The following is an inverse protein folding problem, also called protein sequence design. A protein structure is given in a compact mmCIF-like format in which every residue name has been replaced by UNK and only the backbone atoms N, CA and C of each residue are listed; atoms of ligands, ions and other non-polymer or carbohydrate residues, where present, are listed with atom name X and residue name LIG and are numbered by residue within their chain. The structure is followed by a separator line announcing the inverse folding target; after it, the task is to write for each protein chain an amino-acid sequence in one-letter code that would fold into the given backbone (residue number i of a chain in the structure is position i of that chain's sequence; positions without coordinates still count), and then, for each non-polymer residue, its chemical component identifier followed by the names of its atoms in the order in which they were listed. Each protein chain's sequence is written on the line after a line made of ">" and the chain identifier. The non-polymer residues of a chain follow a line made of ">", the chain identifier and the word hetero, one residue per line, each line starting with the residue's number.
data_IF_813706564791
#
_entry.id   IF_813706564791
#
_cell.length_a   1.000
_cell.length_b   1.000
_cell.length_c   1.000
_cell.angle_alpha   90.00
_cell.angle_beta   90.00
_cell.angle_gamma   90.00
#
_symmetry.space_group_name_H-M   'P 1'
#
loop_
_entity.id
_entity.type
_entity.pdbx_description
1 polymer ?
#
# COMPACT_ATOMS: atom_id res chain seq x y z
N UNK A 1 15.87 -1.10 -9.07
CA UNK A 1 14.63 -1.80 -8.17
C UNK A 1 14.17 -3.06 -9.15
N UNK A 2 14.92 -4.41 -7.85
CA UNK A 2 14.84 -5.68 -9.06
C UNK A 2 13.07 -6.15 -8.82
N UNK A 3 12.37 -6.29 -9.48
CA UNK A 3 11.03 -6.55 -9.77
C UNK A 3 10.82 -8.30 -8.53
N UNK A 4 10.01 -8.11 -7.62
CA UNK A 4 9.79 -8.77 -6.35
C UNK A 4 8.28 -9.39 -7.04
N UNK A 5 8.62 -10.72 -6.97
CA UNK A 5 7.51 -12.04 -7.61
C UNK A 5 7.19 -11.93 -8.95
N UNK A 6 7.63 -13.00 -9.37
CA UNK A 6 6.93 -13.66 -10.95
C UNK A 6 6.06 -14.53 -11.34
N UNK A 7 4.78 -13.95 -10.30
CA UNK A 7 3.65 -14.36 -11.05
C UNK A 7 2.77 -13.36 -11.79
N UNK A 8 2.59 -14.07 -13.13
CA UNK A 8 1.46 -13.21 -13.70
C UNK A 8 0.47 -12.64 -13.25
N UNK A 9 0.49 -11.38 -12.78
CA UNK A 9 -0.78 -10.69 -12.28
C UNK A 9 -1.79 -10.99 -13.59
N UNK A 10 -2.73 -11.47 -13.16
CA UNK A 10 -4.08 -10.90 -13.97
C UNK A 10 -5.33 -10.31 -13.43
N UNK A 11 -5.52 -8.98 -13.89
CA UNK A 11 -6.21 -8.62 -13.73
C UNK A 11 -8.09 -9.34 -13.96
N UNK A 12 -8.64 -9.73 -12.85
CA UNK A 12 -9.99 -10.07 -13.17
C UNK A 12 -11.40 -9.39 -13.97
N UNK A 13 -10.67 -7.92 -13.78
CA UNK A 13 -11.84 -6.68 -14.00
C UNK A 13 -11.16 -6.76 -15.81
N UNK A 14 -10.26 -7.11 -16.09
CA UNK A 14 -9.80 -6.50 -17.68
C UNK A 14 -10.21 -8.18 -18.42
N UNK A 15 -10.60 -9.28 -17.78
CA UNK A 15 -10.57 -10.85 -18.57
C UNK A 15 -11.57 -10.17 -19.91
N UNK A 16 -12.33 -10.10 -20.17
CA UNK A 16 -13.17 -9.46 -20.93
C UNK A 16 -12.17 -8.72 -22.38
N UNK A 17 -11.71 -7.92 -22.18
CA UNK A 17 -10.79 -6.96 -22.85
C UNK A 17 -9.58 -7.88 -23.06
N UNK A 18 -8.95 -8.40 -22.60
CA UNK A 18 -7.71 -9.53 -22.81
C UNK A 18 -8.37 -10.43 -24.34
N UNK A 19 -9.61 -11.44 -24.12
CA UNK A 19 -10.50 -12.23 -25.07
C UNK A 19 -10.84 -11.30 -25.97
N UNK A 20 -11.04 -10.06 -26.26
CA UNK A 20 -11.48 -8.86 -27.20
C UNK A 20 -10.11 -8.63 -27.99
N UNK A 21 -9.31 -8.63 -27.50
CA UNK A 21 -7.65 -8.02 -28.04
C UNK A 21 -7.66 -9.27 -28.75
N UNK A 22 -7.25 -10.37 -28.12
CA UNK A 22 -6.73 -12.01 -28.71
C UNK A 22 -7.70 -12.00 -29.83
N UNK A 23 -9.00 -12.21 -30.10
CA UNK A 23 -10.02 -12.46 -30.85
C UNK A 23 -10.24 -11.46 -31.62
N UNK A 24 -10.72 -10.38 -31.54
CA UNK A 24 -10.91 -9.65 -32.81
C UNK A 24 -9.90 -8.67 -33.43
N UNK A 25 -10.64 -8.45 -34.81
CA UNK A 25 -9.79 -7.84 -35.47
C UNK A 25 -9.73 -6.26 -35.31
N UNK A 26 -11.13 -5.48 -34.93
CA UNK A 26 -11.65 -4.57 -34.92
C UNK A 26 -12.19 -4.20 -33.59
N UNK A 27 -11.49 -3.42 -32.99
CA UNK A 27 -12.27 -2.90 -31.66
C UNK A 27 -11.87 -1.36 -31.45
N UNK A 28 -12.91 -0.50 -30.36
CA UNK A 28 -13.05 0.70 -30.01
C UNK A 28 -13.28 0.41 -28.34
N UNK A 29 -12.37 0.43 -27.34
CA UNK A 29 -12.65 -0.03 -25.81
C UNK A 29 -12.58 1.65 -25.45
N UNK A 30 -12.92 1.82 -24.13
CA UNK A 30 -12.48 2.67 -22.89
C UNK A 30 -11.97 2.41 -22.04
N UNK A 31 -11.23 2.53 -21.84
CA UNK A 31 -10.46 1.73 -20.13
C UNK A 31 -11.13 2.75 -19.29
N UNK A 32 -12.05 2.82 -18.14
CA UNK A 32 -12.77 2.94 -17.24
C UNK A 32 -11.78 2.89 -15.85
N UNK A 33 -11.07 3.92 -15.39
CA UNK A 33 -10.19 3.51 -13.59
C UNK A 33 -9.63 4.36 -13.17
N UNK A 34 -9.72 4.41 -11.87
CA UNK A 34 -8.85 4.77 -10.90
C UNK A 34 -7.68 5.49 -10.92
N UNK A 35 -6.82 3.82 -11.58
CA UNK A 35 -5.60 3.42 -11.73
C UNK A 35 -4.97 4.33 -12.63
N UNK A 36 -3.45 3.92 -12.94
CA UNK A 36 -2.57 5.01 -13.62
C UNK A 36 -2.27 4.04 -14.82
N UNK A 37 -2.07 4.89 -15.68
CA UNK A 37 -1.49 4.24 -16.91
C UNK A 37 -0.80 3.16 -17.12
N UNK A 38 0.34 3.66 -15.87
CA UNK A 38 1.62 2.55 -16.37
C UNK A 38 0.90 1.03 -15.17
N UNK A 39 0.21 1.26 -14.43
CA UNK A 39 -0.62 0.00 -13.69
C UNK A 39 -1.23 -0.51 -14.77
N UNK A 40 -1.87 -0.21 -15.87
CA UNK A 40 -2.64 -1.02 -16.82
C UNK A 40 -2.02 -1.24 -18.02
N UNK A 41 -0.58 -0.94 -18.44
CA UNK A 41 0.66 -1.52 -19.35
C UNK A 41 1.28 -2.32 -18.85
N UNK A 42 1.49 -2.27 -17.17
CA UNK A 42 2.08 -3.51 -16.85
C UNK A 42 1.42 -4.69 -16.99
N UNK A 43 0.04 -4.60 -16.93
CA UNK A 43 -1.32 -5.89 -17.44
C UNK A 43 -1.10 -5.93 -18.50
N UNK A 44 -0.98 -5.19 -19.72
CA UNK A 44 -0.39 -5.45 -21.20
C UNK A 44 0.70 -5.96 -21.44
N UNK A 45 1.47 -5.71 -20.54
CA UNK A 45 2.95 -6.96 -20.37
C UNK A 45 3.30 -8.05 -20.23
N UNK A 46 2.20 -8.19 -18.89
CA UNK A 46 1.66 -9.61 -18.21
C UNK A 46 1.11 -10.61 -19.01
N UNK A 47 0.42 -10.30 -19.75
CA UNK A 47 -0.59 -10.65 -21.04
C UNK A 47 0.76 -10.79 -22.57
N UNK A 48 1.29 -10.27 -22.63
CA UNK A 48 2.23 -10.17 -24.17
C UNK A 48 1.79 -9.41 -24.69
N UNK A 49 0.51 -8.65 -24.69
CA UNK A 49 -0.05 -7.85 -25.72
C UNK A 49 1.09 -6.53 -26.31
N UNK A 50 1.52 -6.76 -27.55
CA UNK A 50 2.39 -5.45 -27.70
C UNK A 50 1.40 -4.34 -28.25
N UNK A 51 1.50 -3.39 -27.85
CA UNK A 51 1.01 -1.65 -27.73
C UNK A 51 1.66 -0.76 -28.71
N UNK A 52 0.83 0.18 -28.79
CA UNK A 52 2.02 1.94 -29.48
C UNK A 52 0.65 2.66 -28.72
N UNK A 53 1.30 4.13 -28.25
CA UNK A 53 1.17 5.16 -27.65
C UNK A 53 0.82 5.97 -28.65
N UNK A 54 -0.50 6.77 -28.35
CA UNK A 54 -0.54 8.14 -29.18
C UNK A 54 -1.52 8.98 -29.06
N UNK A 55 -1.10 10.33 -28.95
CA UNK A 55 -2.25 11.35 -28.67
C UNK A 55 -3.23 11.30 -29.68
N UNK A 56 -4.46 11.49 -29.18
CA UNK A 56 -5.28 11.64 -30.45
C UNK A 56 -5.35 12.58 -31.71
N UNK A 57 -4.27 13.65 -31.62
CA UNK A 57 -3.82 14.65 -32.31
C UNK A 57 -3.18 13.99 -33.21
N UNK A 58 -2.23 12.36 -33.09
CA UNK A 58 -1.39 11.95 -34.01
C UNK A 58 -1.95 10.45 -34.10
N UNK A 59 -3.21 9.87 -34.32
CA UNK A 59 -3.30 8.49 -34.90
C UNK A 59 -3.26 8.37 -36.32
N UNK A 60 -2.06 7.83 -36.70
CA UNK A 60 -2.20 6.94 -37.74
C UNK A 60 -2.78 5.26 -38.36
N UNK A 61 -3.39 5.15 -39.06
CA UNK A 61 -3.55 3.79 -39.43
C UNK A 61 -2.39 2.72 -39.09
N UNK A 62 -2.95 1.67 -38.02
CA UNK A 62 -1.76 0.89 -37.43
C UNK A 62 -2.56 -0.59 -37.28
N UNK A 63 -2.10 -1.28 -37.19
CA UNK A 63 -2.98 -2.86 -36.97
C UNK A 63 -2.23 -3.71 -35.87
N UNK A 64 -1.73 -2.70 -35.02
CA UNK A 64 -1.35 -2.88 -33.79
C UNK A 64 -2.27 -2.60 -32.36
N UNK A 65 -2.08 -3.03 -31.57
CA UNK A 65 -2.93 -2.16 -30.45
C UNK A 65 -2.92 -0.80 -30.37
N UNK A 66 -3.45 0.15 -30.33
CA UNK A 66 -3.45 1.87 -30.28
C UNK A 66 -3.92 2.27 -28.94
N UNK A 67 -3.10 2.50 -27.62
CA UNK A 67 -3.76 3.00 -26.55
C UNK A 67 -3.49 4.83 -27.16
N UNK A 68 -5.18 5.29 -26.86
CA UNK A 68 -5.04 6.72 -27.04
C UNK A 68 -5.01 7.64 -26.05
N UNK A 69 -4.12 8.63 -25.58
CA UNK A 69 -3.67 9.65 -24.42
C UNK A 69 -4.70 10.49 -25.44
N UNK A 70 -5.77 11.12 -24.64
CA UNK A 70 -7.06 12.13 -25.44
C UNK A 70 -5.90 13.88 -24.38
N UNK A 71 -5.67 14.62 -26.13
CA UNK A 71 -5.17 16.32 -26.26
C UNK A 71 -5.74 16.59 -26.60
N UNK A 72 -6.99 16.00 -27.65
CA UNK A 72 -8.01 16.88 -29.17
C UNK A 72 -9.07 16.12 -28.91
N UNK A 73 -9.98 16.72 -29.86
CA UNK A 73 -11.24 15.63 -30.69
C UNK A 73 -10.45 14.52 -31.06
N UNK A 74 -11.37 13.26 -31.08
CA UNK A 74 -10.63 11.96 -31.41
C UNK A 74 -11.49 11.70 -32.75
N UNK A 75 -10.14 11.63 -33.92
CA UNK A 75 -11.18 11.00 -34.93
C UNK A 75 -10.26 9.61 -35.33
N UNK A 76 -11.00 8.73 -35.16
CA UNK A 76 -9.97 7.30 -35.66
C UNK A 76 -9.94 6.96 -36.97
N UNK A 77 -9.12 6.83 -37.96
CA UNK A 77 -8.75 5.79 -39.00
C UNK A 77 -9.86 4.49 -38.49
N UNK A 78 -11.10 4.14 -39.37
CA UNK A 78 -11.31 3.11 -39.29
C UNK A 78 -10.74 1.63 -40.66
N UNK A 79 -10.44 0.98 -40.48
CA UNK A 79 -10.88 -0.29 -39.30
C UNK A 79 -9.33 -0.13 -38.52
N UNK A 80 -9.59 -0.48 -37.13
CA UNK A 80 -8.18 -0.28 -36.10
C UNK A 80 -8.95 -1.41 -34.42
N UNK A 81 -8.02 -0.99 -33.76
CA UNK A 81 -8.06 -1.87 -32.53
C UNK A 81 -7.51 -0.42 -31.47
N UNK A 82 -8.27 0.22 -30.78
CA UNK A 82 -8.04 1.68 -30.41
C UNK A 82 -8.80 1.06 -28.56
N UNK A 83 -7.76 1.20 -28.09
CA UNK A 83 -8.15 1.61 -26.50
C UNK A 83 -7.87 3.34 -25.99
N UNK A 84 -9.13 3.68 -25.98
CA UNK A 84 -8.84 4.98 -25.22
C UNK A 84 -8.96 4.63 -23.33
N UNK A 85 -7.75 5.44 -22.97
CA UNK A 85 -7.85 6.01 -21.71
C UNK A 85 -8.46 6.78 -21.09
N UNK A 86 -9.06 7.24 -20.67
CA UNK A 86 -9.62 8.08 -20.15
C UNK A 86 -10.83 8.04 -19.52
N UNK A 87 -11.15 8.30 -18.23
CA UNK A 87 -12.47 8.48 -17.30
C UNK A 87 -13.49 9.25 -18.22
N UNK A 88 -13.41 10.22 -18.96
CA UNK A 88 -15.10 10.77 -19.56
C UNK A 88 -15.54 10.02 -20.58
N UNK A 89 -16.28 9.32 -20.35
CA UNK A 89 -17.17 8.66 -20.84
C UNK A 89 -17.50 9.36 -22.31
N UNK A 90 -16.84 8.13 -23.75
CA UNK A 90 -17.42 8.59 -24.80
C UNK A 90 -17.88 7.74 -25.46
N UNK A 91 -18.60 8.40 -26.59
CA UNK A 91 -20.24 7.50 -26.93
C UNK A 91 -19.47 6.46 -28.45
N UNK A 92 -18.55 6.47 -28.43
CA UNK A 92 -17.93 5.54 -29.66
C UNK A 92 -17.28 4.35 -28.85
N UNK A 93 -16.99 4.51 -27.50
CA UNK A 93 -16.20 3.31 -27.19
C UNK A 93 -17.13 2.32 -26.28
N UNK A 94 -16.59 1.18 -26.66
CA UNK A 94 -17.77 0.14 -25.72
C UNK A 94 -16.12 0.09 -24.04
N UNK A 95 -17.23 0.29 -23.16
CA UNK A 95 -16.65 0.74 -21.98
C UNK A 95 -16.48 -0.21 -21.22
N UNK A 96 -14.84 -0.50 -20.76
CA UNK A 96 -14.64 -1.51 -19.46
C UNK A 96 -13.65 -1.00 -18.15
N UNK A 97 -14.61 -1.28 -17.05
CA UNK A 97 -13.99 -0.60 -15.72
C UNK A 97 -12.85 -1.33 -15.15
N UNK A 98 -12.01 -0.70 -15.06
CA UNK A 98 -10.25 -1.60 -14.70
C UNK A 98 -10.86 -1.32 -13.36
N UNK A 99 -10.95 -2.42 -12.51
CA UNK A 99 -11.28 -1.90 -10.77
C UNK A 99 -9.95 -3.13 -10.13
N UNK A 100 -8.89 -2.81 -9.99
CA UNK A 100 -8.31 -4.27 -9.41
C UNK A 100 -8.91 -4.30 -7.70
N UNK A 101 -9.11 -6.07 -7.84
CA UNK A 101 -9.07 -6.72 -6.51
C UNK A 101 -8.11 -6.37 -5.40
N UNK A 102 -8.68 -6.51 -3.68
CA UNK A 102 -7.73 -6.42 -2.63
C UNK A 102 -6.59 -7.60 -2.97
N UNK A 103 -6.96 -9.00 -3.38
CA UNK A 103 -5.77 -9.34 -3.79
C UNK A 103 -4.89 -9.02 -4.63
N UNK A 104 -4.94 -8.88 -5.72
CA UNK A 104 -4.54 -7.91 -7.04
C UNK A 104 -3.51 -6.93 -6.08
N UNK A 105 -4.16 -5.88 -5.40
CA UNK A 105 -3.30 -4.80 -5.01
C UNK A 105 -2.79 -5.18 -4.29
N UNK A 106 -2.58 -6.56 -3.22
CA UNK A 106 -2.05 -7.33 -2.20
C UNK A 106 -0.30 -7.86 -3.44
N UNK A 107 -0.68 -8.24 -4.14
CA UNK A 107 0.43 -9.04 -4.78
C UNK A 107 1.40 -8.01 -5.45
N UNK A 108 1.09 -7.06 -5.96
CA UNK A 108 2.04 -5.68 -6.34
C UNK A 108 2.24 -4.83 -5.23
N UNK A 109 1.45 -4.62 -4.15
CA UNK A 109 2.59 -3.45 -3.20
C UNK A 109 2.34 -4.37 -1.84
N UNK A 110 2.74 -5.70 -1.87
CA UNK A 110 3.59 -6.44 -0.60
C UNK A 110 3.01 -6.69 0.37
N UNK A 111 2.52 -5.26 0.83
CA UNK A 111 2.05 -5.26 2.74
C UNK A 111 0.61 -5.32 2.59
N UNK A 112 0.18 -6.43 3.20
CA UNK A 112 -1.09 -6.13 3.73
C UNK A 112 -1.68 -5.04 4.55
N UNK A 113 -0.81 -5.02 5.75
CA UNK A 113 -2.15 -3.44 6.34
C UNK A 113 -1.82 -2.63 5.53
N UNK A 114 -1.27 -1.91 5.17
CA UNK A 114 -1.97 -1.10 3.87
C UNK A 114 -2.58 -1.18 2.95
N UNK A 115 -2.60 -1.85 2.17
CA UNK A 115 -3.45 -2.48 1.50
C UNK A 115 -4.89 -2.18 2.25
N UNK A 116 -4.80 -3.03 3.28
CA UNK A 116 -6.18 -3.35 4.22
C UNK A 116 -6.66 -2.28 4.71
N UNK A 117 -5.85 -1.28 4.75
CA UNK A 117 -5.76 0.28 5.47
C UNK A 117 -6.52 0.90 4.86
N UNK A 118 -5.97 1.09 3.79
CA UNK A 118 -5.86 2.06 2.84
C UNK A 118 -6.94 1.33 1.60
N UNK A 119 -8.07 0.43 1.72
CA UNK A 119 -8.61 -0.25 0.45
C UNK A 119 -9.17 0.54 -1.11
N UNK A 120 -9.60 1.65 -0.61
CA UNK A 120 -10.11 2.38 -1.46
C UNK A 120 -9.13 3.17 -2.44
N UNK A 121 -7.94 3.32 -2.19
CA UNK A 121 -6.81 4.03 -2.75
C UNK A 121 -6.30 3.38 -4.21
N UNK A 122 -5.68 3.57 -4.85
CA UNK A 122 -5.25 3.19 -5.99
C UNK A 122 -3.88 2.61 -5.93
N UNK A 123 -3.40 1.82 -7.11
CA UNK A 123 -2.05 1.25 -6.64
C UNK A 123 -0.64 2.02 -6.57
N UNK A 124 -1.16 3.08 -6.89
CA UNK A 124 -0.05 3.50 -7.06
C UNK A 124 0.11 4.97 -6.25
N UNK A 125 -0.93 5.50 -5.25
CA UNK A 125 -0.74 5.89 -4.20
C UNK A 125 -0.43 4.77 -3.15
N UNK A 126 -0.65 3.15 -3.33
CA UNK A 126 -0.65 2.56 -1.73
C UNK A 126 1.28 2.06 -2.26
N UNK A 127 1.86 1.90 -3.22
CA UNK A 127 2.62 2.30 -3.68
C UNK A 127 4.01 3.18 -3.09
N UNK A 128 3.29 4.48 -3.18
CA UNK A 128 3.65 6.16 -2.84
C UNK A 128 4.36 5.71 -1.22
N UNK A 129 2.98 5.63 -0.36
CA UNK A 129 2.51 4.87 0.72
C UNK A 129 3.27 3.67 1.09
N UNK A 130 3.54 2.75 0.14
CA UNK A 130 4.61 1.75 0.76
C UNK A 130 6.16 2.17 0.85
N UNK A 131 6.66 3.25 -0.49
CA UNK A 131 7.88 3.44 -0.34
C UNK A 131 8.44 4.65 0.21
N UNK A 132 7.25 5.84 0.70
CA UNK A 132 7.60 6.39 1.40
C UNK A 132 7.74 6.28 2.92
N UNK A 133 7.68 5.24 3.29
CA UNK A 133 7.40 4.35 4.77
C UNK A 133 8.29 3.72 5.16
N UNK A 134 9.51 3.37 4.76
CA UNK A 134 10.31 3.53 5.87
C UNK A 134 10.31 4.92 6.92
N UNK A 135 10.06 6.29 6.73
CA UNK A 135 9.72 7.01 7.51
C UNK A 135 9.07 7.76 7.76
N UNK A 136 8.00 7.53 7.65
CA UNK A 136 6.35 7.80 8.04
C UNK A 136 5.76 6.99 8.41
N UNK A 137 6.01 5.74 8.42
CA UNK A 137 5.02 4.61 9.13
C UNK A 137 5.79 5.01 10.94
N UNK A 138 7.10 5.30 11.12
CA UNK A 138 7.83 5.17 12.28
C UNK A 138 6.83 6.78 13.56
N UNK A 139 6.60 7.65 12.48
CA UNK A 139 5.98 8.88 12.94
C UNK A 139 4.36 8.51 13.00
N UNK A 140 3.77 8.00 12.38
CA UNK A 140 2.56 7.08 12.63
C UNK A 140 2.24 6.51 14.12
N UNK A 141 2.79 5.40 14.06
CA UNK A 141 3.12 4.42 14.89
C UNK A 141 3.32 5.51 16.69
N UNK A 142 4.17 6.69 16.67
CA UNK A 142 4.31 7.43 17.65
C UNK A 142 2.98 8.22 18.07
N UNK A 143 2.53 9.23 16.56
CA UNK A 143 1.43 9.42 17.56
C UNK A 143 -0.06 8.89 17.46
N UNK A 144 -0.11 7.51 17.40
CA UNK A 144 -1.49 7.20 18.06
C UNK A 144 -0.87 6.73 19.14
N UNK A 145 -0.16 7.12 20.31
CA UNK A 145 0.45 6.34 21.44
C UNK A 145 0.92 7.90 22.67
N UNK A 146 0.46 7.96 23.72
CA UNK A 146 0.36 8.55 24.29
C UNK A 146 2.30 8.43 25.33
N UNK A 147 2.17 9.40 26.09
CA UNK A 147 3.79 9.69 26.52
C UNK A 147 4.08 8.29 27.34
N UNK A 148 3.37 7.96 28.25
CA UNK A 148 3.20 6.78 29.07
C UNK A 148 3.44 5.30 28.52
N UNK A 149 2.67 5.45 27.11
CA UNK A 149 2.90 3.97 26.21
C UNK A 149 3.86 3.85 25.67
N UNK A 150 4.23 4.84 25.55
CA UNK A 150 5.83 5.23 24.76
C UNK A 150 6.99 4.57 25.95
N UNK A 151 6.88 5.60 27.27
CA UNK A 151 7.92 5.27 28.19
C UNK A 151 7.65 3.23 28.70
N UNK A 152 6.95 2.75 28.02
CA UNK A 152 6.37 1.26 28.67
C UNK A 152 7.15 0.37 27.49
N UNK A 153 6.88 0.63 26.52
CA UNK A 153 7.44 0.27 25.23
C UNK A 153 9.10 -0.35 25.13
N UNK A 154 9.32 1.34 25.35
CA UNK A 154 10.98 1.40 26.27
C UNK A 154 11.51 0.15 27.23
N UNK A 155 10.57 0.40 28.45
CA UNK A 155 11.03 -0.88 29.34
C UNK A 155 10.66 -2.17 28.85
N UNK A 156 9.46 -2.50 28.19
CA UNK A 156 9.02 -3.73 28.21
C UNK A 156 10.50 -4.55 26.63
N UNK A 157 11.04 -3.84 26.01
CA UNK A 157 11.87 -4.23 25.19
C UNK A 157 12.86 -4.46 25.44
N UNK A 158 13.41 -3.56 27.79
CA UNK A 158 14.57 -4.34 27.40
C UNK A 158 14.48 -5.33 29.24
N UNK A 159 13.22 -5.25 29.67
CA UNK A 159 12.72 -6.11 30.44
C UNK A 159 11.43 -7.31 30.03
N UNK A 160 10.93 -8.17 30.46
CA UNK A 160 10.22 -9.43 29.60
C UNK A 160 8.83 -9.54 30.86
N UNK A 161 9.60 -9.43 32.10
CA UNK A 161 8.49 -9.71 33.38
C UNK A 161 8.22 -8.18 33.96
N UNK A 162 6.71 -8.45 34.66
CA UNK A 162 5.80 -7.15 34.82
C UNK A 162 6.67 -6.36 36.20
N UNK A 163 7.20 -7.28 37.19
CA UNK A 163 8.04 -6.76 38.19
C UNK A 163 8.87 -5.98 37.51
N UNK A 164 9.45 -6.43 36.28
CA UNK A 164 11.10 -5.63 35.69
C UNK A 164 11.10 -4.14 35.11
N UNK A 165 9.89 -4.63 34.78
CA UNK A 165 9.24 -3.72 33.85
C UNK A 165 8.60 -2.53 34.58
N UNK A 166 7.88 -2.90 35.62
CA UNK A 166 7.30 -1.52 36.72
C UNK A 166 8.93 -1.16 37.08
N UNK A 167 9.72 -1.67 37.75
CA UNK A 167 11.29 -1.18 37.97
C UNK A 167 11.66 -0.25 37.26
N UNK A 168 11.83 -0.51 35.85
CA UNK A 168 12.78 0.01 34.83
C UNK A 168 11.55 1.79 34.25
N UNK A 169 10.20 1.21 34.11
CA UNK A 169 9.20 2.11 34.03
C UNK A 169 9.35 3.23 35.03
N UNK A 170 9.54 3.14 36.08
CA UNK A 170 9.32 3.69 37.21
C UNK A 170 10.97 4.34 37.39
N UNK A 171 11.74 3.98 37.47
CA UNK A 171 13.32 4.74 36.71
C UNK A 171 13.09 5.91 35.79
N UNK A 172 12.40 5.80 35.11
CA UNK A 172 12.53 6.69 33.66
C UNK A 172 11.02 7.31 34.16
N UNK A 173 10.24 7.47 34.47
CA UNK A 173 9.06 8.21 35.00
C UNK A 173 8.67 7.74 36.29
N UNK A 174 8.86 8.79 37.90
CA UNK A 174 8.03 8.13 38.61
C UNK A 174 6.50 7.93 38.54
N UNK A 175 5.62 8.53 37.75
CA UNK A 175 4.46 8.76 37.73
C UNK A 175 4.07 6.73 37.25
N UNK A 176 4.48 6.33 36.65
CA UNK A 176 4.80 4.81 36.21
C UNK A 176 4.82 4.19 37.33
N UNK A 177 5.24 4.09 38.43
CA UNK A 177 5.44 3.23 39.41
C UNK A 177 4.67 2.71 39.91
N UNK A 178 3.00 3.51 40.05
CA UNK A 178 1.77 2.68 40.26
C UNK A 178 1.68 1.27 39.45
N UNK A 179 1.44 0.53 39.96
CA UNK A 179 1.32 -0.88 39.37
C UNK A 179 0.11 -1.04 38.64
N UNK A 180 -1.03 -0.37 39.33
CA UNK A 180 -2.25 -0.96 38.61
C UNK A 180 -2.58 0.44 37.07
N UNK A 181 -1.63 1.45 37.23
CA UNK A 181 -1.88 2.21 36.34
C UNK A 181 -0.79 1.60 34.85
N UNK A 182 0.53 1.16 35.43
CA UNK A 182 1.07 0.46 34.59
C UNK A 182 0.56 -0.49 33.83
N UNK A 183 -0.21 -1.58 34.75
CA UNK A 183 -0.85 -2.64 34.07
C UNK A 183 -1.99 -2.21 33.35
N UNK A 184 -3.21 -1.09 33.50
CA UNK A 184 -3.93 -0.72 32.46
C UNK A 184 -3.47 -0.32 31.06
N UNK A 185 -2.47 0.57 31.18
CA UNK A 185 -1.52 1.16 29.89
C UNK A 185 -0.74 -0.45 28.88
N UNK A 186 -0.34 -0.96 29.66
CA UNK A 186 0.42 -2.08 29.28
C UNK A 186 -0.58 -3.11 28.68
N UNK A 187 -1.61 -3.45 29.64
CA UNK A 187 -3.04 -4.28 28.74
C UNK A 187 -3.45 -3.54 27.32
N UNK A 188 -3.41 -2.10 27.67
CA UNK A 188 -3.87 -1.08 26.26
C UNK A 188 -3.10 -1.22 25.27
N UNK A 189 -1.71 -1.65 25.15
CA UNK A 189 -0.65 -1.91 24.33
C UNK A 189 -0.84 -3.30 23.68
N UNK A 190 -1.08 -4.53 24.84
CA UNK A 190 -1.63 -5.41 24.28
C UNK A 190 -2.92 -5.70 23.45
N UNK A 191 -3.85 -5.12 23.65
CA UNK A 191 -4.87 -4.39 23.10
C UNK A 191 -4.60 -3.97 21.30
N UNK A 192 -3.92 -3.12 21.08
CA UNK A 192 -3.67 -2.28 20.34
C UNK A 192 -2.32 -3.21 19.52
N UNK A 193 -2.16 -4.50 20.11
CA UNK A 193 -0.66 -5.63 19.72
C UNK A 193 0.71 -5.04 19.28
N UNK A 194 0.90 -4.00 19.90
CA UNK A 194 2.33 -3.36 19.84
C UNK A 194 3.10 -4.16 20.99
N UNK A 195 2.46 -4.70 22.59
CA UNK A 195 3.18 -5.90 23.00
C UNK A 195 2.09 -7.23 22.96
N UNK A 196 3.10 -8.37 22.73
CA UNK A 196 2.22 -9.54 22.99
C UNK A 196 2.68 -10.20 24.53
N UNK A 197 1.55 -10.42 24.97
CA UNK A 197 2.02 -11.19 26.90
C UNK A 197 1.25 -12.74 26.52
N UNK A 198 2.67 -13.54 27.07
CA UNK A 198 2.48 -14.99 27.53
C UNK A 198 2.67 -14.91 28.56
N UNK A 199 1.74 -15.31 29.28
CA UNK A 199 1.71 -15.23 30.59
C UNK A 199 1.89 -14.35 31.63
N UNK A 200 2.83 -14.20 32.19
CA UNK A 200 3.60 -13.27 32.48
C UNK A 200 4.84 -12.50 31.74
N UNK A 201 5.03 -12.89 31.11
CA UNK A 201 6.02 -12.28 29.91
C UNK A 201 5.34 -11.48 28.91
N UNK A 202 5.95 -10.44 28.54
CA UNK A 202 5.44 -10.05 27.87
C UNK A 202 6.86 -9.05 26.54
N UNK A 203 6.18 -8.87 25.37
CA UNK A 203 7.90 -8.49 24.20
C UNK A 203 7.22 -7.77 23.42
N UNK A 204 7.97 -6.74 23.20
CA UNK A 204 7.45 -5.74 22.51
C UNK A 204 7.49 -6.57 20.75
N UNK A 205 5.98 -6.24 20.01
CA UNK A 205 5.72 -6.42 18.95
C UNK A 205 5.83 -5.18 17.51
N UNK A 206 6.47 -4.76 17.45
CA UNK A 206 7.32 -3.76 16.65
C UNK A 206 8.94 -3.95 16.44
N UNK A 207 9.11 -3.24 14.86
CA UNK A 207 10.07 -2.95 14.88
C UNK A 207 11.09 -2.58 15.45
N UNK A 208 12.51 -2.89 15.38
CA UNK A 208 13.74 -1.58 16.43
C UNK A 208 13.66 -0.07 15.87
N UNK A 209 13.12 -0.06 14.31
CA UNK A 209 13.29 0.89 14.32
C UNK A 209 12.16 2.38 14.46
N UNK A 210 10.61 1.63 14.84
CA UNK A 210 9.49 2.10 15.73
C UNK A 210 10.33 2.32 16.98
N UNK A 211 11.04 1.61 17.44
CA UNK A 211 11.64 1.49 18.93
C UNK A 211 12.53 2.73 19.04
N UNK A 212 13.35 2.74 18.20
CA UNK A 212 13.81 3.97 17.90
C UNK A 212 13.56 5.59 18.05
N UNK A 213 12.54 5.85 16.74
CA UNK A 213 11.41 6.73 16.96
C UNK A 213 10.76 6.97 18.46
N UNK A 214 10.27 6.31 18.59
CA UNK A 214 9.27 6.07 20.24
C UNK A 214 10.52 7.36 21.20
N UNK A 215 11.90 6.17 21.12
CA UNK A 215 12.57 7.05 21.52
C UNK A 215 13.49 8.08 21.90
N UNK A 216 13.71 8.55 20.54
CA UNK A 216 13.66 10.02 20.32
C UNK A 216 12.82 11.12 20.76
N UNK A 217 11.21 10.88 20.81
CA UNK A 217 9.92 11.44 21.00
C UNK A 217 10.07 11.60 22.64
N UNK A 218 10.54 10.51 23.59
CA UNK A 218 10.68 10.40 24.86
C UNK A 218 11.87 11.60 25.45
N UNK A 219 12.99 11.81 24.32
CA UNK A 219 14.42 11.94 24.37
C UNK A 219 15.54 11.29 25.29
N UNK A 220 14.83 10.08 24.97
CA UNK A 220 15.84 8.42 24.97
C UNK A 220 16.17 8.01 24.05
N UNK A 221 17.89 7.12 24.26
CA UNK A 221 18.34 6.44 22.84
C UNK A 221 17.83 5.24 23.63
N UNK A 222 17.01 4.85 22.20
CA UNK A 222 16.18 3.85 22.58
C UNK A 222 17.53 2.18 22.26
N UNK A 223 18.89 2.60 22.51
CA UNK A 223 20.07 2.04 22.76
C UNK A 223 20.58 1.80 23.69
N UNK A 224 19.89 3.07 24.35
CA UNK A 224 21.08 3.51 25.98
C UNK A 224 19.42 3.12 27.27
N UNK A 225 18.34 2.67 27.03
CA UNK A 225 17.77 1.59 27.92
C UNK A 225 18.22 0.49 28.44
N UNK A 226 19.11 0.37 29.39
CA UNK A 226 19.22 -0.69 30.10
C UNK A 226 18.67 -1.06 31.10
#
# INVERSE_FOLDING_TARGET
>A
MESVSGCPMRFESLKVFFEIVRNERHFKIQIITLESLDTFEAALKAEKIAYAKYFSSMIGKSESLSIILKDSDIYLPNPGRYVLFNNMRHREFVQVVFIPTLEEKLAIVGNRYIVEAYKHKNISELLKIAGEKETEIESHFGSGMDYFESVIMLAVRSKSKFKEILACSKEIDEKLGNSFFLQMKLNGLVHKQFVVRNGDSYRVNVSKAVLRHIGRRVGLDADSVV
#
